data_IF_477701346816
#
_entry.id   IF_477701346816
#
_cell.length_a   1.000
_cell.length_b   1.000
_cell.length_c   1.000
_cell.angle_alpha   90.00
_cell.angle_beta   90.00
_cell.angle_gamma   90.00
#
_symmetry.space_group_name_H-M   'P 1'
#
loop_
_entity.id
_entity.type
_entity.pdbx_description
1 polymer ?
#
# COMPACT_ATOMS: atom_id res chain seq x y z
N UNK A 1 -17.09 -23.34 7.42
CA UNK A 1 -16.18 -22.70 7.28
C UNK A 1 -17.03 -21.33 6.25
N UNK A 2 -18.22 -21.60 5.01
CA UNK A 2 -18.84 -20.68 4.78
C UNK A 2 -19.21 -19.05 5.44
N UNK A 3 -20.17 -19.92 6.42
CA UNK A 3 -20.38 -18.60 7.73
C UNK A 3 -19.02 -17.64 7.90
N UNK A 4 -18.17 -18.05 8.38
CA UNK A 4 -16.93 -17.20 8.65
C UNK A 4 -16.40 -16.29 7.41
N UNK A 5 -16.16 -16.59 6.49
CA UNK A 5 -15.58 -15.95 5.10
C UNK A 5 -16.70 -15.05 5.02
N UNK A 6 -18.35 -15.48 4.92
CA UNK A 6 -19.18 -14.35 4.34
C UNK A 6 -19.26 -13.25 5.48
N UNK A 7 -18.78 -13.95 6.86
CA UNK A 7 -19.20 -12.39 7.63
C UNK A 7 -18.22 -11.60 7.48
N UNK A 8 -16.93 -11.71 7.65
CA UNK A 8 -15.58 -11.11 6.99
C UNK A 8 -15.85 -9.93 5.93
N UNK A 9 -16.25 -11.05 5.00
CA UNK A 9 -16.56 -10.11 3.88
C UNK A 9 -17.60 -8.99 3.69
N UNK A 10 -18.53 -8.89 4.75
CA UNK A 10 -19.69 -8.43 5.32
C UNK A 10 -19.01 -7.25 5.60
N UNK A 11 -18.25 -7.24 6.79
CA UNK A 11 -17.56 -6.86 7.86
C UNK A 11 -16.18 -5.72 6.77
N UNK A 12 -15.58 -6.77 5.39
CA UNK A 12 -15.12 -5.88 5.02
C UNK A 12 -16.03 -4.61 3.99
N UNK A 13 -16.98 -5.24 3.28
CA UNK A 13 -18.25 -4.11 2.29
C UNK A 13 -18.41 -3.11 3.30
N UNK A 14 -18.64 -3.30 4.62
CA UNK A 14 -18.80 -2.19 5.49
C UNK A 14 -18.06 -1.24 5.93
N UNK A 15 -16.78 -1.85 5.85
CA UNK A 15 -15.60 -0.50 5.82
C UNK A 15 -15.47 0.10 4.89
N UNK A 16 -15.60 -0.30 3.60
CA UNK A 16 -15.75 0.58 2.34
C UNK A 16 -16.47 1.63 2.12
N UNK A 17 -17.54 1.03 2.62
CA UNK A 17 -18.95 2.12 2.93
C UNK A 17 -18.24 3.57 3.83
N UNK A 18 -17.90 3.06 4.77
CA UNK A 18 -17.33 3.73 5.78
C UNK A 18 -16.48 4.92 5.07
N UNK A 19 -15.43 4.32 4.04
CA UNK A 19 -14.24 4.88 3.74
C UNK A 19 -14.37 6.03 2.72
N UNK A 20 -16.06 5.61 2.12
CA UNK A 20 -16.51 6.17 1.17
C UNK A 20 -16.65 7.88 1.50
N UNK A 21 -17.18 7.73 3.24
CA UNK A 21 -17.78 8.48 3.48
C UNK A 21 -17.32 9.09 4.51
N UNK A 22 -16.15 8.72 4.86
CA UNK A 22 -15.22 9.21 5.91
C UNK A 22 -13.44 8.89 5.58
N UNK A 23 -12.65 9.90 6.34
CA UNK A 23 -11.08 9.51 6.16
C UNK A 23 -10.66 8.25 6.98
N UNK A 24 -9.73 7.56 6.79
CA UNK A 24 -9.50 6.18 7.83
C UNK A 24 -9.59 6.86 8.86
N UNK A 25 -8.74 7.46 9.38
CA UNK A 25 -8.72 8.25 11.06
C UNK A 25 -9.85 8.59 11.58
N UNK A 26 -11.12 8.80 10.74
CA UNK A 26 -12.28 8.74 11.36
C UNK A 26 -13.08 8.12 11.46
N UNK A 27 -12.78 7.23 10.84
CA UNK A 27 -13.66 5.43 10.89
C UNK A 27 -13.39 4.81 11.91
N UNK A 28 -14.69 4.53 12.87
CA UNK A 28 -14.71 4.03 14.29
C UNK A 28 -15.23 2.68 13.87
N UNK A 29 -15.08 1.65 14.66
CA UNK A 29 -15.79 0.36 14.36
C UNK A 29 -17.09 0.49 14.90
N UNK A 30 -17.60 1.65 15.61
CA UNK A 30 -18.88 1.77 16.12
C UNK A 30 -19.42 2.13 14.36
N UNK A 31 -19.01 2.78 13.17
CA UNK A 31 -19.65 3.36 11.83
C UNK A 31 -19.66 2.00 11.42
N UNK A 32 -18.37 1.23 11.60
CA UNK A 32 -17.99 -0.18 10.76
C UNK A 32 -19.40 -1.46 10.98
N UNK A 33 -19.32 -1.32 12.39
CA UNK A 33 -20.91 -2.71 13.09
C UNK A 33 -21.95 -1.93 12.98
N UNK A 34 -22.16 -0.57 12.69
CA UNK A 34 -23.41 -0.33 12.03
C UNK A 34 -23.84 -0.42 10.66
N UNK A 35 -23.20 0.00 9.77
CA UNK A 35 -22.86 -0.04 8.75
C UNK A 35 -23.10 -1.97 8.02
N UNK A 36 -22.58 -2.73 8.60
CA UNK A 36 -22.40 -4.00 8.76
C UNK A 36 -23.67 -4.80 9.39
N UNK A 37 -24.31 -4.26 10.32
CA UNK A 37 -25.93 -4.91 10.75
C UNK A 37 -25.45 -5.50 11.80
N UNK A 38 -24.38 -5.82 12.48
CA UNK A 38 -24.05 -6.66 13.64
C UNK A 38 -23.31 -5.78 15.13
N UNK A 39 -22.96 -6.55 15.99
CA UNK A 39 -23.06 -6.57 17.46
C UNK A 39 -21.10 -6.05 17.02
N UNK A 40 -20.74 -4.69 17.85
CA UNK A 40 -19.63 -4.84 18.21
C UNK A 40 -18.93 -5.97 19.02
N UNK A 41 -19.61 -7.24 19.98
CA UNK A 41 -19.15 -8.38 20.28
C UNK A 41 -18.56 -9.24 18.91
N UNK A 42 -19.78 -9.10 18.03
CA UNK A 42 -19.43 -9.58 16.87
C UNK A 42 -17.92 -9.40 16.02
N UNK A 43 -18.07 -8.80 15.79
CA UNK A 43 -16.51 -7.43 15.50
C UNK A 43 -15.51 -7.91 16.01
N UNK A 44 -15.45 -7.60 16.79
CA UNK A 44 -14.24 -7.70 17.79
C UNK A 44 -13.68 -9.71 18.07
N UNK A 45 -14.97 -10.80 17.34
CA UNK A 45 -14.29 -12.10 17.24
C UNK A 45 -13.81 -12.03 16.18
N UNK A 46 -14.03 -11.31 14.72
CA UNK A 46 -12.85 -11.53 13.97
C UNK A 46 -11.38 -10.14 13.95
N UNK A 47 -11.90 -9.32 14.46
CA UNK A 47 -10.83 -8.29 14.42
C UNK A 47 -10.47 -7.57 15.79
N UNK A 48 -9.08 -7.10 16.24
CA UNK A 48 -8.76 -6.93 17.04
C UNK A 48 -9.04 -4.84 17.42
N UNK A 49 -9.21 -4.15 16.09
CA UNK A 49 -9.55 -2.91 15.89
C UNK A 49 -9.90 -2.45 14.12
N UNK A 50 -10.36 -2.02 13.95
CA UNK A 50 -10.10 -0.85 12.45
C UNK A 50 -8.77 -1.17 12.10
N UNK A 51 -7.09 -0.84 12.52
CA UNK A 51 -6.05 -1.25 12.03
C UNK A 51 -6.00 -2.56 11.67
N UNK A 52 -6.10 -3.38 12.46
CA UNK A 52 -6.23 -5.24 12.32
C UNK A 52 -7.11 -5.13 11.15
N UNK A 53 -8.28 -4.91 11.02
CA UNK A 53 -9.28 -5.03 9.95
C UNK A 53 -8.65 -4.13 8.64
N UNK A 54 -8.31 -3.26 8.61
CA UNK A 54 -7.41 -2.75 7.64
C UNK A 54 -6.37 -3.46 6.91
N UNK A 55 -5.26 -3.54 8.09
CA UNK A 55 -4.00 -4.56 7.70
C UNK A 55 -4.64 -5.74 6.83
N UNK A 56 -5.34 -6.86 7.96
CA UNK A 56 -5.80 -7.70 6.76
C UNK A 56 -6.51 -7.96 5.85
N UNK A 57 -7.53 -6.62 5.78
CA UNK A 57 -7.80 -6.38 4.38
C UNK A 57 -6.55 -6.26 2.88
N UNK A 58 -6.10 -5.60 3.42
CA UNK A 58 -4.58 -5.03 2.82
C UNK A 58 -3.85 -6.14 2.26
N UNK A 59 -3.27 -6.94 3.47
CA UNK A 59 -2.86 -8.23 2.77
C UNK A 59 -3.55 -9.01 1.61
N UNK A 60 -4.45 -9.40 2.22
CA UNK A 60 -5.73 -10.22 1.48
C UNK A 60 -5.53 -10.08 0.18
N UNK A 61 -5.59 -8.17 -0.42
CA UNK A 61 -5.58 -7.65 -1.51
C UNK A 61 -4.09 -8.32 -2.40
N UNK A 62 -3.31 -7.84 -1.52
CA UNK A 62 -1.74 -8.28 -2.20
C UNK A 62 -1.53 -9.82 -2.29
N UNK A 63 -1.97 -10.64 -1.03
CA UNK A 63 -2.20 -12.35 -1.65
C UNK A 63 -3.34 -12.57 -2.44
N UNK A 64 -4.37 -12.04 -2.97
CA UNK A 64 -5.03 -12.33 -3.36
C UNK A 64 -4.55 -13.35 -5.25
N UNK A 65 -3.21 -13.08 -5.53
CA UNK A 65 -2.43 -13.60 -6.93
C UNK A 65 -1.35 -14.65 -6.31
N UNK A 66 -1.37 -15.16 -5.06
CA UNK A 66 -0.24 -15.61 -4.48
C UNK A 66 -0.64 -17.11 -5.34
N UNK A 67 -1.59 -17.98 -5.46
CA UNK A 67 -1.88 -18.88 -5.79
C UNK A 67 -1.68 -18.86 -7.77
N UNK A 68 -1.16 -18.14 -7.99
CA UNK A 68 -0.80 -18.17 -9.43
C UNK A 68 0.42 -17.80 -9.96
N UNK A 69 1.13 -17.17 -8.49
CA UNK A 69 2.50 -16.95 -9.22
C UNK A 69 3.16 -17.96 -7.87
N UNK A 70 3.62 -19.37 -8.36
CA UNK A 70 4.60 -20.48 -7.60
C UNK A 70 5.86 -19.76 -6.74
N UNK A 71 6.44 -20.37 -5.57
CA UNK A 71 7.71 -19.75 -4.91
C UNK A 71 8.72 -19.07 -5.42
N UNK A 72 9.18 -19.24 -7.26
CA UNK A 72 9.43 -18.93 -8.15
C UNK A 72 9.12 -17.25 -8.56
N UNK A 73 8.31 -16.16 -7.66
CA UNK A 73 8.04 -15.33 -8.12
C UNK A 73 9.66 -14.05 -8.86
N UNK A 74 9.36 -13.96 -9.46
CA UNK A 74 10.82 -12.69 -9.45
C UNK A 74 10.07 -10.98 -9.08
N UNK A 75 10.93 -10.40 -8.35
CA UNK A 75 10.85 -9.50 -8.17
C UNK A 75 10.14 -8.02 -8.77
N UNK A 76 10.00 -8.42 -10.06
CA UNK A 76 8.93 -7.90 -10.72
C UNK A 76 7.57 -8.49 -10.68
N UNK A 77 7.27 -9.50 -11.07
CA UNK A 77 5.83 -10.04 -10.70
C UNK A 77 5.58 -9.22 -9.73
N UNK A 78 6.33 -9.58 -8.37
CA UNK A 78 5.65 -9.15 -6.72
C UNK A 78 5.21 -7.31 -6.76
N UNK A 79 5.97 -6.63 -7.30
CA UNK A 79 5.66 -5.32 -7.46
C UNK A 79 4.31 -5.47 -8.32
N UNK A 80 4.35 -5.90 -9.68
CA UNK A 80 3.10 -5.56 -10.87
C UNK A 80 1.59 -6.29 -9.66
N UNK A 81 2.45 -7.23 -9.30
CA UNK A 81 0.93 -8.17 -8.22
C UNK A 81 0.49 -6.57 -7.29
N UNK A 82 1.05 -6.04 -6.60
CA UNK A 82 0.89 -5.17 -5.88
C UNK A 82 0.14 -3.43 -6.37
N UNK A 83 0.79 -3.49 -7.00
CA UNK A 83 0.45 -2.46 -8.03
C UNK A 83 -0.80 -2.22 -8.75
N UNK A 84 -1.23 -3.93 -9.17
CA UNK A 84 -2.35 -4.43 -9.92
C UNK A 84 -3.27 -4.32 -8.68
N UNK A 85 -3.28 -4.63 -7.53
CA UNK A 85 -3.88 -4.87 -6.06
C UNK A 85 -4.47 -3.54 -6.18
N UNK A 86 -3.44 -2.34 -6.12
CA UNK A 86 -3.76 -1.09 -5.96
C UNK A 86 -5.02 -0.36 -6.88
N UNK A 87 -4.37 -1.10 -8.40
CA UNK A 87 -4.88 -0.14 -9.18
C UNK A 87 -6.62 -1.26 -9.42
N UNK A 88 -6.83 -2.20 -8.75
CA UNK A 88 -8.03 -3.41 -8.98
C UNK A 88 -9.46 -2.70 -7.13
N UNK A 89 -8.41 -2.13 -6.34
CA UNK A 89 -9.33 -1.67 -5.31
C UNK A 89 -9.19 -0.15 -4.80
N UNK A 90 -9.64 0.62 -5.92
CA UNK A 90 -8.92 2.03 -6.31
C UNK A 90 -9.79 3.07 -4.89
N UNK A 91 -10.88 2.82 -4.45
CA UNK A 91 -11.41 3.43 -3.45
C UNK A 91 -10.52 3.35 -2.10
N UNK A 92 -10.48 1.82 -1.94
CA UNK A 92 -9.66 1.76 -0.72
C UNK A 92 -8.13 2.11 -0.69
N UNK A 93 -7.15 1.68 -1.32
CA UNK A 93 -5.94 2.38 -1.51
C UNK A 93 -5.94 4.09 -1.73
N UNK A 94 -6.80 4.71 -2.45
CA UNK A 94 -6.92 6.29 -2.45
C UNK A 94 -7.40 6.38 -1.20
N UNK A 95 -8.03 5.72 -0.25
CA UNK A 95 -8.61 6.62 0.76
C UNK A 95 -7.62 6.45 2.20
N UNK A 96 -7.01 4.52 1.79
CA UNK A 96 -5.52 4.86 2.54
C UNK A 96 -4.30 6.19 2.68
N UNK A 97 -3.97 5.88 1.69
CA UNK A 97 -2.89 6.58 1.11
C UNK A 97 -3.02 8.25 1.68
N UNK A 98 -4.28 8.81 1.45
CA UNK A 98 -4.80 10.14 1.91
C UNK A 98 -4.70 10.62 3.58
N UNK A 99 -4.99 9.07 4.10
CA UNK A 99 -4.49 8.94 5.82
C UNK A 99 -3.06 8.74 6.34
N UNK A 100 -2.27 9.06 6.66
CA UNK A 100 -0.96 9.08 7.00
C UNK A 100 -1.16 7.34 8.05
N UNK A 101 -1.75 7.29 9.03
CA UNK A 101 -2.00 5.71 9.56
C UNK A 101 -2.13 4.84 8.55
N UNK A 102 -2.93 5.10 7.57
CA UNK A 102 -4.03 4.53 6.37
C UNK A 102 -2.43 3.97 5.69
N UNK A 103 -1.91 5.09 5.42
CA UNK A 103 -0.24 4.71 4.56
C UNK A 103 0.78 3.83 5.16
N UNK A 104 0.77 4.33 6.28
CA UNK A 104 1.56 3.33 6.77
C UNK A 104 1.01 1.57 6.98
N UNK A 105 0.12 1.19 7.14
CA UNK A 105 -0.99 0.36 6.67
C UNK A 105 -0.42 -0.60 5.96
N UNK A 106 -0.01 0.45 4.74
CA UNK A 106 -0.25 -0.08 3.68
C UNK A 106 1.34 -0.30 3.12
N UNK A 107 1.73 0.22 3.76
CA UNK A 107 3.66 0.15 3.72
C UNK A 107 4.00 -1.23 4.77
N UNK A 108 3.27 -1.63 5.93
CA UNK A 108 3.48 -2.73 6.21
C UNK A 108 3.09 -3.82 5.48
N UNK A 109 1.70 -4.18 4.86
CA UNK A 109 1.50 -4.31 4.12
C UNK A 109 2.59 -4.87 2.78
N UNK A 110 2.62 -4.48 2.36
CA UNK A 110 4.12 -4.47 1.28
C UNK A 110 5.26 -5.07 1.68
N UNK A 111 5.91 -4.52 3.15
CA UNK A 111 6.53 -5.53 3.55
C UNK A 111 6.49 -6.77 3.95
N UNK A 112 5.40 -7.73 4.30
CA UNK A 112 4.54 -8.63 4.75
C UNK A 112 4.48 -9.45 3.22
N UNK A 113 3.80 -8.87 2.19
CA UNK A 113 3.83 -9.68 1.30
C UNK A 113 5.41 -9.85 0.46
N UNK A 114 6.12 -8.84 0.56
CA UNK A 114 7.62 -9.29 -0.04
C UNK A 114 8.50 -9.99 0.40
N UNK A 115 7.96 -10.13 1.88
CA UNK A 115 8.92 -10.70 2.72
C UNK A 115 8.60 -12.48 2.45
N UNK A 116 7.20 -12.16 2.44
CA UNK A 116 6.30 -13.94 2.22
C UNK A 116 7.47 -14.50 1.12
N UNK A 117 7.16 -13.66 -0.16
CA UNK A 117 7.93 -14.40 -1.41
C UNK A 117 9.53 -14.54 -1.54
N UNK A 118 9.87 -13.49 -1.04
CA UNK A 118 11.53 -13.37 -1.27
C UNK A 118 12.09 -13.97 -0.31
N UNK A 119 11.77 -13.97 1.16
CA UNK A 119 12.40 -14.76 2.28
C UNK A 119 12.57 -13.91 3.21
N UNK A 120 12.92 -12.65 2.54
CA UNK A 120 13.57 -11.27 2.97
C UNK A 120 13.13 -10.22 3.31
N UNK A 121 13.08 -9.41 4.49
CA UNK A 121 11.73 -8.07 4.66
C UNK A 121 12.74 -6.87 4.66
N UNK A 122 11.85 -6.14 3.42
CA UNK A 122 12.81 -5.37 2.96
C UNK A 122 12.59 -4.01 4.27
N UNK A 123 14.19 -3.46 3.87
CA UNK A 123 13.72 -2.08 4.86
C UNK A 123 13.11 -1.07 4.37
N UNK A 124 12.20 -0.41 5.51
CA UNK A 124 11.37 1.03 5.39
C UNK A 124 11.84 1.79 4.04
N UNK A 125 12.72 2.35 4.23
CA UNK A 125 13.11 3.40 3.17
C UNK A 125 12.94 3.18 1.98
N UNK A 126 13.15 2.56 1.24
CA UNK A 126 12.72 2.15 -0.22
C UNK A 126 10.74 2.25 -0.36
N UNK A 127 10.47 1.76 0.59
CA UNK A 127 8.90 1.45 0.66
C UNK A 127 8.58 2.52 1.20
N UNK A 128 9.12 3.69 1.44
CA UNK A 128 8.26 4.86 2.02
C UNK A 128 8.38 5.95 0.94
N UNK A 129 9.59 5.66 0.31
CA UNK A 129 9.25 5.81 -1.52
C UNK A 129 8.26 5.67 -2.36
N UNK A 130 7.64 4.28 -2.26
CA UNK A 130 7.09 3.66 -3.23
C UNK A 130 5.82 4.63 -2.69
N UNK A 131 5.60 4.55 -1.04
CA UNK A 131 4.31 5.02 -0.91
C UNK A 131 4.03 6.27 -1.55
N UNK A 132 5.21 7.26 -1.63
CA UNK A 132 4.95 8.41 -1.92
C UNK A 132 4.37 8.30 -3.80
N UNK A 133 5.04 7.39 -3.81
CA UNK A 133 4.61 7.86 -5.93
C UNK A 133 3.20 6.91 -5.69
N UNK A 134 2.99 5.98 -4.92
CA UNK A 134 1.71 5.52 -4.59
C UNK A 134 0.61 6.71 -4.39
N UNK A 135 0.92 7.81 -3.45
CA UNK A 135 0.56 9.11 -3.07
C UNK A 135 -0.25 9.39 -4.17
N UNK A 136 0.75 9.64 -5.23
CA UNK A 136 0.90 10.93 -6.25
C UNK A 136 0.25 10.04 -7.42
N UNK A 137 0.37 8.89 -7.85
CA UNK A 137 -0.42 7.95 -8.63
C UNK A 137 -1.89 7.89 -8.26
N UNK A 138 -2.21 7.97 -6.98
CA UNK A 138 -3.71 7.79 -6.55
C UNK A 138 -4.12 9.26 -6.59
N UNK A 139 -3.75 10.42 -6.81
CA UNK A 139 -3.74 11.91 -7.26
C UNK A 139 -4.57 11.98 -8.33
N UNK A 140 -3.85 11.51 -9.21
CA UNK A 140 -4.35 11.09 -10.68
C UNK A 140 -5.79 10.12 -10.99
N UNK A 141 -6.17 9.53 -9.25
CA UNK A 141 -7.15 8.40 -10.15
C UNK A 141 -6.67 7.01 -10.41
N UNK A 142 -5.36 6.72 -10.47
CA UNK A 142 -4.27 5.63 -10.73
C UNK A 142 -4.21 5.47 -12.55
N UNK A 143 -4.53 6.54 -13.06
CA UNK A 143 -4.87 6.97 -14.63
C UNK A 143 -2.87 6.60 -14.95
N UNK A 144 -1.92 6.53 -14.21
CA UNK A 144 -0.63 6.56 -15.13
C UNK A 144 -0.75 4.72 -15.24
N UNK A 145 -0.68 3.91 -16.54
CA UNK A 145 0.06 2.65 -16.73
C UNK A 145 1.27 2.02 -15.80
N UNK A 146 0.51 0.42 -14.99
CA UNK A 146 1.12 -0.18 -13.92
C UNK A 146 3.00 -0.20 -14.33
N UNK A 147 2.98 -0.44 -15.78
CA UNK A 147 4.28 -0.44 -15.95
C UNK A 147 4.97 1.34 -15.96
N UNK A 148 4.44 1.63 -16.16
CA UNK A 148 5.40 3.50 -15.98
C UNK A 148 5.62 3.49 -14.32
N UNK A 149 4.52 3.30 -13.57
CA UNK A 149 4.83 3.02 -11.97
C UNK A 149 5.91 2.16 -11.61
N UNK A 150 5.94 0.96 -12.47
CA UNK A 150 6.92 -0.22 -12.14
C UNK A 150 8.23 0.48 -12.77
N UNK A 151 8.37 0.97 -13.64
CA UNK A 151 9.57 1.79 -13.91
C UNK A 151 10.10 2.67 -13.14
N UNK A 152 8.98 3.50 -12.62
CA UNK A 152 9.82 4.68 -11.30
C UNK A 152 10.31 3.85 -10.14
N UNK A 153 9.40 3.12 -9.69
CA UNK A 153 9.31 2.43 -8.33
C UNK A 153 11.52 1.54 -9.05
N UNK A 154 11.69 0.46 -9.75
CA UNK A 154 12.99 0.58 -10.34
C UNK A 154 13.95 1.22 -10.61
N UNK A 155 13.69 2.63 -10.76
CA UNK A 155 14.48 3.44 -10.61
C UNK A 155 14.72 3.99 -9.57
N UNK A 156 14.18 4.28 -8.58
CA UNK A 156 14.52 4.76 -7.39
C UNK A 156 14.93 3.45 -6.14
N UNK A 157 14.66 2.11 -6.51
CA UNK A 157 15.32 1.37 -5.83
C UNK A 157 16.60 0.43 -6.37
N UNK A 158 16.90 0.99 -7.77
CA UNK A 158 18.33 0.64 -8.02
C UNK A 158 18.99 1.58 -8.11
N UNK A 159 19.00 3.05 -7.76
CA UNK A 159 19.98 4.12 -7.63
C UNK A 159 21.12 3.79 -6.10
N UNK A 160 20.67 2.95 -5.14
CA UNK A 160 21.29 2.22 -4.46
C UNK A 160 22.16 1.00 -4.53
N UNK A 161 21.76 0.63 -5.60
CA UNK A 161 22.68 -0.10 -6.06
C UNK A 161 23.27 -0.41 -7.36
N UNK A 162 23.41 0.95 -7.80
CA UNK A 162 24.54 1.02 -9.53
C UNK A 162 25.06 2.00 -8.74
N UNK A 163 25.22 2.74 -8.22
CA UNK A 163 26.05 3.76 -7.39
C UNK A 163 26.38 3.91 -6.09
N UNK A 164 28.34 3.59 -6.08
CA UNK A 164 28.58 3.70 -4.83
C UNK A 164 28.39 5.22 -3.89
N UNK A 165 28.84 4.41 -2.75
CA UNK A 165 27.88 5.50 -1.62
C UNK A 165 28.36 7.18 -1.93
N UNK A 166 29.84 6.94 -2.40
CA UNK A 166 30.94 8.19 -2.58
C UNK A 166 30.14 9.26 -3.78
N UNK A 167 29.56 8.37 -5.14
CA UNK A 167 28.86 8.78 -5.95
C UNK A 167 27.79 9.71 -5.55
N UNK A 168 26.84 9.17 -4.72
CA UNK A 168 25.97 9.11 -4.21
C UNK A 168 25.59 9.97 -3.28
N UNK A 169 26.99 10.32 -2.06
CA UNK A 169 27.00 11.67 -1.65
C UNK A 169 27.42 12.98 -2.39
N UNK A 170 28.23 13.07 -3.52
CA UNK A 170 28.53 13.52 -4.27
C UNK A 170 27.38 14.23 -5.45
N UNK A 171 26.41 13.65 -5.44
CA UNK A 171 25.44 13.60 -6.20
C UNK A 171 23.94 14.54 -5.19
N UNK A 172 24.11 14.30 -3.99
CA UNK A 172 23.10 14.50 -2.84
C UNK A 172 23.94 16.24 -2.53
N UNK A 173 25.43 16.25 -2.55
CA UNK A 173 26.09 17.82 -2.57
C UNK A 173 25.86 18.94 -3.69
N UNK A 174 25.97 18.08 -4.75
CA UNK A 174 25.27 19.07 -5.81
C UNK A 174 24.10 19.65 -5.73
N UNK A 175 22.87 18.72 -5.25
CA UNK A 175 21.22 18.81 -4.86
C UNK A 175 21.56 20.15 -4.03
N UNK A 176 22.43 19.85 -2.88
CA UNK A 176 22.13 21.06 -1.75
C UNK A 176 23.19 22.16 -1.81
N UNK A 177 23.68 22.25 -2.91
CA UNK A 177 24.03 23.52 -3.39
C UNK A 177 23.63 24.33 -4.12
N UNK A 178 22.55 23.72 -5.18
CA UNK A 178 21.63 24.55 -6.27
C UNK A 178 20.99 25.61 -5.81
N UNK A 179 20.70 26.80 -6.51
CA UNK A 179 19.80 27.43 -5.89
C UNK A 179 18.43 27.06 -6.13
N UNK A 180 17.46 26.80 -5.36
CA UNK A 180 15.83 26.49 -5.89
C UNK A 180 15.64 27.18 -6.77
N UNK A 181 15.97 28.15 -8.07
CA UNK A 181 15.39 28.31 -9.38
C UNK A 181 15.85 27.78 -10.32
N UNK A 182 16.96 26.66 -10.06
CA UNK A 182 17.42 25.44 -10.71
C UNK A 182 16.00 24.42 -11.41
N UNK A 183 15.30 24.19 -10.19
CA UNK A 183 14.41 23.12 -10.32
C UNK A 183 12.91 23.46 -10.62
N UNK A 184 12.89 24.99 -11.13
CA UNK A 184 11.69 25.47 -11.43
C UNK A 184 11.91 25.48 -13.20
N UNK A 185 12.66 25.45 -13.86
CA UNK A 185 12.72 25.17 -15.48
C UNK A 185 13.17 24.48 -15.81
N UNK A 186 12.52 23.67 -15.31
CA UNK A 186 12.67 21.90 -16.49
C UNK A 186 10.95 20.97 -16.63
#
# INVERSE_FOLDING_TARGET
MSSQKDMEKKIAEAFYNVLKKSSFSKAKVTNITEEAGISHQTFYRYYLDKYDLAYKITKEKFFAFHDIYSDSATWKEIVIIILNSIKNYPVFFKKMLEDPEGAEIILNGIIAVTEKFTGTTLSRHPVCIWISIFKEWSSNDFKTPVEDIYHLIKIYTSLKEVLPPEEIDRIMEIYENQPLDYFRTR
#
